data_IF_173571973081
#
_entry.id   IF_173571973081
#
_cell.length_a   1.000
_cell.length_b   1.000
_cell.length_c   1.000
_cell.angle_alpha   90.00
_cell.angle_beta   90.00
_cell.angle_gamma   90.00
#
_symmetry.space_group_name_H-M   'P 1'
#
loop_
_entity.id
_entity.type
_entity.pdbx_description
1 polymer ?
#
# COMPACT_ATOMS: atom_id res chain seq x y z
N UNK A 1 27.38 -27.98 -6.52
CA UNK A 1 26.64 -28.74 -5.36
C UNK A 1 26.12 -27.42 -4.61
N UNK A 2 26.32 -26.15 -4.80
CA UNK A 2 25.67 -24.84 -4.00
C UNK A 2 24.15 -24.83 -4.42
N UNK A 3 23.70 -24.69 -5.43
CA UNK A 3 22.35 -24.13 -6.46
C UNK A 3 21.43 -25.19 -5.57
N UNK A 4 21.31 -26.33 -4.66
CA UNK A 4 20.19 -27.31 -4.60
C UNK A 4 19.76 -26.40 -3.34
N UNK A 5 20.85 -26.39 -2.38
CA UNK A 5 20.73 -25.91 -1.10
C UNK A 5 19.62 -24.93 -0.78
N UNK A 6 19.97 -23.51 -1.89
CA UNK A 6 19.25 -22.47 -1.71
C UNK A 6 18.06 -22.35 -2.03
N UNK A 7 17.65 -23.53 -3.28
CA UNK A 7 16.59 -23.66 -3.71
C UNK A 7 15.23 -24.63 -2.62
N UNK A 8 16.16 -25.47 -1.95
CA UNK A 8 15.26 -25.91 -0.74
C UNK A 8 14.48 -24.87 0.58
N UNK A 9 15.68 -24.19 0.56
CA UNK A 9 15.29 -23.30 1.89
C UNK A 9 14.68 -22.15 1.32
N UNK A 10 14.49 -21.66 -0.27
CA UNK A 10 13.78 -21.00 -0.49
C UNK A 10 12.51 -21.19 -0.50
N UNK A 11 12.30 -22.42 -0.62
CA UNK A 11 11.03 -23.43 -1.31
C UNK A 11 10.16 -23.40 0.54
N UNK A 12 11.59 -23.73 1.01
CA UNK A 12 10.94 -23.77 3.02
C UNK A 12 10.58 -22.63 3.50
N UNK A 13 11.18 -21.30 3.39
CA UNK A 13 10.32 -20.05 3.74
C UNK A 13 9.27 -19.73 3.16
N UNK A 14 8.91 -20.00 1.77
CA UNK A 14 7.62 -19.44 1.26
C UNK A 14 6.91 -20.62 1.84
N UNK A 15 6.77 -21.72 2.14
CA UNK A 15 5.31 -22.39 2.70
C UNK A 15 4.89 -22.07 3.76
N UNK A 16 6.48 -21.57 4.74
CA UNK A 16 6.00 -21.33 6.13
C UNK A 16 5.65 -19.64 5.99
N UNK A 17 5.64 -19.03 5.40
CA UNK A 17 5.20 -17.77 4.93
C UNK A 17 3.72 -18.08 4.55
N UNK A 18 3.45 -18.97 4.17
CA UNK A 18 1.39 -19.28 3.67
C UNK A 18 1.71 -19.61 4.61
N UNK A 19 1.86 -20.66 5.38
CA UNK A 19 0.83 -21.31 6.52
C UNK A 19 0.65 -19.46 7.49
N UNK A 20 1.69 -19.07 7.87
CA UNK A 20 1.38 -18.22 8.89
C UNK A 20 0.08 -17.10 8.44
N UNK A 21 0.42 -16.49 7.16
CA UNK A 21 -0.30 -15.71 6.16
C UNK A 21 -1.88 -16.56 6.34
N UNK A 22 -2.44 -17.35 6.02
CA UNK A 22 -3.24 -18.34 6.45
C UNK A 22 -3.89 -18.44 8.00
N UNK A 23 -3.14 -18.34 8.58
CA UNK A 23 -3.41 -18.60 9.91
C UNK A 23 -3.91 -17.64 10.09
N UNK A 24 -2.98 -15.77 10.66
CA UNK A 24 -3.56 -15.15 10.30
C UNK A 24 -5.10 -14.43 9.67
N UNK A 25 -5.31 -15.15 8.53
CA UNK A 25 -6.70 -15.27 7.84
C UNK A 25 -7.43 -15.55 8.24
N UNK A 26 -7.39 -16.78 8.83
CA UNK A 26 -8.34 -17.24 9.94
C UNK A 26 -8.52 -16.73 11.03
N UNK A 27 -7.52 -16.35 11.75
CA UNK A 27 -7.93 -15.21 12.97
C UNK A 27 -8.99 -13.84 12.35
N UNK A 28 -8.62 -13.66 11.31
CA UNK A 28 -9.29 -11.95 10.97
C UNK A 28 -10.57 -12.39 10.75
N UNK A 29 -11.18 -13.79 10.14
CA UNK A 29 -12.15 -14.00 9.63
C UNK A 29 -12.90 -14.46 11.06
N UNK A 30 -12.42 -15.20 11.99
CA UNK A 30 -12.97 -15.72 13.02
C UNK A 30 -13.59 -14.60 13.81
N UNK A 31 -12.61 -13.11 14.04
CA UNK A 31 -12.51 -12.30 14.97
C UNK A 31 -13.58 -10.73 14.61
N UNK A 32 -13.94 -10.93 13.16
CA UNK A 32 -14.57 -10.13 12.22
C UNK A 32 -15.94 -8.92 12.88
N UNK A 33 -16.61 -9.56 13.26
CA UNK A 33 -17.63 -9.06 14.34
C UNK A 33 -17.05 -8.74 15.88
N UNK A 34 -16.00 -9.09 16.19
CA UNK A 34 -15.65 -8.12 17.50
C UNK A 34 -14.98 -6.97 17.51
N UNK A 35 -15.56 -6.43 17.53
CA UNK A 35 -14.99 -5.02 17.65
C UNK A 35 -14.13 -4.25 18.77
N UNK A 36 -13.85 -4.97 19.48
CA UNK A 36 -12.63 -4.94 20.22
C UNK A 36 -11.36 -5.63 20.17
N UNK A 37 -11.58 -6.65 19.72
CA UNK A 37 -10.28 -7.70 18.37
C UNK A 37 -9.44 -6.28 18.14
N UNK A 38 -10.08 -5.62 17.26
CA UNK A 38 -9.27 -4.54 16.11
C UNK A 38 -9.25 -3.14 16.65
N UNK A 39 -9.31 -3.03 17.78
CA UNK A 39 -9.03 -1.73 18.41
C UNK A 39 -7.44 -1.21 18.56
N UNK A 40 -6.45 -2.47 18.67
CA UNK A 40 -5.46 -2.43 18.42
C UNK A 40 -3.86 -2.34 17.14
N UNK A 41 -4.55 -2.30 16.35
CA UNK A 41 -4.21 -2.34 14.90
C UNK A 41 -3.46 -3.95 14.22
N UNK A 42 -4.37 -4.50 14.66
CA UNK A 42 -4.85 -5.85 14.15
C UNK A 42 -5.77 -5.47 12.36
N UNK A 43 -4.75 -5.67 11.81
CA UNK A 43 -5.59 -5.21 10.40
C UNK A 43 -5.20 -6.08 9.14
N UNK A 44 -7.07 -6.02 8.23
CA UNK A 44 -6.72 -7.23 7.79
C UNK A 44 -5.46 -7.82 6.85
N UNK A 45 -4.52 -9.07 6.62
CA UNK A 45 -3.76 -9.57 6.14
C UNK A 45 -3.68 -8.89 4.81
N UNK A 46 -4.53 -9.09 4.05
CA UNK A 46 -4.75 -8.34 2.86
C UNK A 46 -4.14 -7.41 2.53
N UNK A 47 -4.44 -5.73 3.24
CA UNK A 47 -4.02 -4.34 3.53
C UNK A 47 -2.69 -4.20 4.48
N UNK A 48 -2.50 -5.38 5.47
CA UNK A 48 -1.10 -5.22 6.36
C UNK A 48 -0.03 -5.68 5.58
N UNK A 49 0.36 -7.36 4.85
CA UNK A 49 1.06 -7.06 4.11
C UNK A 49 0.59 -7.90 2.40
N UNK A 50 0.69 -6.65 1.53
CA UNK A 50 -0.34 -7.22 0.36
C UNK A 50 1.02 -8.07 -0.64
N UNK A 51 1.00 -9.22 -0.87
CA UNK A 51 2.28 -10.17 -1.62
C UNK A 51 3.53 -9.57 -2.75
N UNK A 52 3.33 -7.96 -2.80
CA UNK A 52 4.10 -7.61 -3.67
C UNK A 52 3.87 -5.87 -3.09
N UNK A 53 4.87 -5.42 -1.88
CA UNK A 53 4.54 -4.59 -1.51
C UNK A 53 5.02 -3.03 -2.02
N UNK A 54 5.93 -3.38 -2.76
CA UNK A 54 7.08 -2.53 -3.28
C UNK A 54 6.19 -2.13 -4.73
N UNK A 55 5.17 -2.82 -5.51
CA UNK A 55 4.21 -3.16 -6.78
C UNK A 55 3.61 -1.88 -6.21
N UNK A 56 2.16 -2.55 -5.33
CA UNK A 56 1.90 -1.34 -4.90
C UNK A 56 2.19 0.21 -4.28
N UNK A 57 3.40 0.15 -3.69
CA UNK A 57 3.80 1.72 -3.41
C UNK A 57 4.43 2.22 -4.50
N UNK A 58 5.19 1.71 -5.61
CA UNK A 58 5.27 2.40 -6.99
C UNK A 58 4.11 2.88 -7.89
N UNK A 59 3.11 1.93 -7.54
CA UNK A 59 1.74 2.33 -8.32
C UNK A 59 1.32 3.70 -7.53
N UNK A 60 1.29 3.79 -6.47
CA UNK A 60 0.68 5.00 -5.54
C UNK A 60 1.60 6.13 -5.76
N UNK A 61 2.91 6.06 -5.54
CA UNK A 61 3.73 7.38 -6.02
C UNK A 61 3.44 7.58 -7.70
N UNK A 62 3.54 7.06 -8.56
CA UNK A 62 3.23 7.40 -9.88
C UNK A 62 2.00 7.38 -10.56
N UNK A 63 1.00 7.30 -9.26
CA UNK A 63 -0.76 7.93 -9.98
C UNK A 63 -0.58 8.91 -9.16
N UNK A 64 -0.04 9.37 -7.89
CA UNK A 64 0.34 10.67 -7.08
C UNK A 64 0.45 11.49 -7.90
N UNK A 65 1.76 11.53 -9.25
CA UNK A 65 2.80 12.18 -9.71
C UNK A 65 1.52 12.64 -10.76
N UNK A 66 0.95 11.79 -11.38
CA UNK A 66 0.07 12.07 -12.52
C UNK A 66 -0.47 13.02 -12.06
N UNK A 67 -1.61 12.20 -11.23
CA UNK A 67 -2.71 13.19 -10.47
C UNK A 67 -2.70 14.62 -10.46
N UNK A 68 -1.28 14.84 -10.18
CA UNK A 68 -0.47 16.32 -9.60
C UNK A 68 -0.10 17.00 -10.89
N UNK A 69 0.39 16.13 -11.99
CA UNK A 69 0.46 17.23 -12.67
C UNK A 69 -1.10 17.45 -13.73
N UNK A 70 -1.95 16.76 -13.90
CA UNK A 70 -3.21 16.79 -14.35
C UNK A 70 -3.71 17.99 -13.95
N UNK A 71 -4.08 18.11 -12.19
CA UNK A 71 -4.79 18.95 -11.71
C UNK A 71 -3.85 20.17 -11.84
N UNK A 72 -2.33 20.46 -12.30
CA UNK A 72 -1.84 21.64 -12.55
C UNK A 72 -2.10 22.45 -14.47
N UNK A 73 -2.61 21.06 -15.16
CA UNK A 73 -2.96 21.48 -16.24
C UNK A 73 -3.67 22.07 -16.55
N UNK A 74 -4.97 21.35 -15.47
CA UNK A 74 -6.78 21.67 -15.46
C UNK A 74 -6.52 23.28 -14.95
N UNK A 75 -5.47 24.12 -14.13
CA UNK A 75 -5.57 25.17 -13.79
C UNK A 75 -4.79 25.93 -14.52
N UNK A 76 -4.10 25.52 -15.23
CA UNK A 76 -3.54 26.68 -16.23
C UNK A 76 -4.26 27.08 -17.35
N UNK A 77 -5.17 25.56 -17.73
CA UNK A 77 -6.37 25.90 -18.68
C UNK A 77 -7.37 26.65 -18.72
N UNK A 78 -8.06 27.04 -17.70
CA UNK A 78 -8.86 27.85 -16.97
C UNK A 78 -8.64 29.04 -16.37
N UNK A 79 -7.37 29.41 -15.98
CA UNK A 79 -6.49 30.72 -15.51
C UNK A 79 -7.38 32.16 -15.88
N UNK A 80 -7.94 31.64 -17.25
CA UNK A 80 -7.84 32.91 -17.78
C UNK A 80 -9.27 33.64 -18.63
N UNK A 81 -10.24 33.21 -17.15
CA UNK A 81 -11.60 33.85 -17.24
C UNK A 81 -12.87 33.13 -16.50
N UNK A 82 -12.35 31.74 -16.42
CA UNK A 82 -13.75 30.98 -15.47
C UNK A 82 -13.83 31.19 -14.24
N UNK A 83 -14.68 31.32 -13.12
CA UNK A 83 -14.89 30.78 -11.90
C UNK A 83 -14.13 30.30 -11.73
N UNK A 84 -12.60 31.05 -10.62
CA UNK A 84 -11.69 30.14 -10.46
C UNK A 84 -11.95 29.20 -8.90
N UNK A 85 -13.62 29.68 -8.15
CA UNK A 85 -14.03 28.84 -6.93
C UNK A 85 -13.85 27.62 -7.31
N UNK A 86 -14.39 26.76 -8.15
CA UNK A 86 -14.71 25.41 -8.57
C UNK A 86 -13.22 24.78 -8.67
N UNK A 87 -12.88 24.99 -9.02
CA UNK A 87 -11.00 24.20 -9.67
C UNK A 87 -10.54 24.54 -8.41
N UNK A 88 -10.32 25.67 -7.60
CA UNK A 88 -9.63 25.71 -6.36
C UNK A 88 -10.26 24.41 -5.62
N UNK A 89 -11.32 24.15 -5.41
CA UNK A 89 -12.53 23.63 -4.53
C UNK A 89 -12.04 21.91 -4.56
N UNK A 90 -11.92 21.69 -6.11
CA UNK A 90 -11.59 20.44 -7.01
C UNK A 90 -10.06 20.30 -6.59
N UNK A 91 -9.05 21.24 -6.90
CA UNK A 91 -7.91 21.42 -6.92
C UNK A 91 -7.21 20.68 -5.06
N UNK A 92 -8.00 21.19 -4.28
CA UNK A 92 -8.12 21.42 -2.77
C UNK A 92 -8.11 19.47 -2.26
N UNK A 93 -8.94 19.02 -2.66
CA UNK A 93 -9.49 17.64 -2.20
C UNK A 93 -8.65 16.83 -3.10
N UNK A 94 -8.23 17.09 -4.41
CA UNK A 94 -7.47 16.42 -5.33
C UNK A 94 -5.80 16.55 -4.93
N UNK A 95 -5.31 17.40 -4.60
CA UNK A 95 -3.92 17.19 -4.06
C UNK A 95 -4.03 16.76 -2.28
N UNK A 96 -5.01 17.15 -1.57
CA UNK A 96 -5.18 16.19 -0.07
C UNK A 96 -4.64 14.71 -0.51
N UNK A 97 -6.05 14.67 -1.63
CA UNK A 97 -5.54 12.62 -1.62
C UNK A 97 -4.53 12.08 -2.39
N UNK A 98 -3.70 13.21 -3.17
CA UNK A 98 -2.62 12.66 -3.64
C UNK A 98 -1.40 12.83 -3.00
N UNK A 99 -1.33 13.66 -1.82
CA UNK A 99 -0.71 13.32 -0.69
C UNK A 99 -0.41 12.94 0.20
N UNK A 100 -1.71 12.37 0.51
CA UNK A 100 -1.78 10.97 1.48
C UNK A 100 -1.48 9.65 0.58
N UNK A 101 -1.80 9.62 -0.32
CA UNK A 101 -1.64 8.32 -1.09
C UNK A 101 0.07 8.05 -1.97
N UNK A 102 0.24 9.68 -1.92
CA UNK A 102 2.20 9.36 -2.00
C UNK A 102 2.86 9.32 -0.74
N UNK A 103 2.49 9.65 0.39
CA UNK A 103 2.79 9.12 1.52
C UNK A 103 2.63 7.71 1.93
N UNK A 104 1.40 7.19 1.79
CA UNK A 104 1.25 5.76 1.43
C UNK A 104 2.03 5.00 0.75
N UNK A 105 2.15 5.32 -0.31
CA UNK A 105 3.43 4.80 -1.50
C UNK A 105 4.40 4.72 -1.41
N UNK A 106 5.01 5.68 -0.48
CA UNK A 106 6.57 5.81 0.27
C UNK A 106 6.62 4.91 1.55
N UNK A 107 5.34 4.61 1.95
CA UNK A 107 5.89 4.35 2.90
C UNK A 107 5.55 2.55 2.40
N UNK A 108 5.02 2.50 2.04
CA UNK A 108 4.90 0.78 1.29
C UNK A 108 6.61 0.19 0.43
N UNK A 109 7.03 0.91 0.02
CA UNK A 109 7.89 0.97 -0.70
C UNK A 109 9.05 0.83 0.37
N UNK A 110 8.99 1.81 1.51
CA UNK A 110 9.94 1.34 2.30
C UNK A 110 9.67 0.00 3.32
N UNK A 111 8.82 -0.87 3.36
CA UNK A 111 8.44 -2.50 3.71
C UNK A 111 8.97 -3.04 2.80
N UNK A 112 10.20 -3.65 3.23
CA UNK A 112 11.28 -4.37 2.27
C UNK A 112 10.82 -6.11 2.45
N UNK A 113 10.08 -7.08 1.63
CA UNK A 113 9.72 -8.24 2.32
C UNK A 113 10.70 -9.27 2.85
N UNK A 114 12.09 -8.79 2.46
CA UNK A 114 13.14 -9.59 3.30
C UNK A 114 13.34 -9.56 4.59
N UNK A 115 12.80 -8.90 5.76
CA UNK A 115 12.77 -8.04 6.62
C UNK A 115 11.33 -9.01 7.83
N UNK A 116 10.94 -9.42 7.02
CA UNK A 116 9.90 -10.68 7.57
C UNK A 116 10.06 -11.63 7.78
N UNK A 117 10.95 -12.19 7.19
CA UNK A 117 12.13 -13.61 6.89
C UNK A 117 13.02 -13.48 8.31
N UNK A 118 12.80 -13.14 9.14
CA UNK A 118 14.01 -12.94 10.43
C UNK A 118 13.14 -14.13 11.64
N UNK A 119 13.64 -15.26 11.71
CA UNK A 119 13.27 -16.37 12.30
C UNK A 119 13.85 -15.79 13.84
N UNK A 120 12.93 -15.73 14.93
CA UNK A 120 13.12 -15.86 15.78
C UNK A 120 12.81 -17.13 16.70
#
# INVERSE_FOLDING_TARGET
MINKDKNIKSKLSTRIYEDKYFEKLNEWQEHQYDLGHYTGGNISPIISDPGRPSVLGWFFVISSLIFSVLILVVIFMHFDGESILPILTVALVVVGLSTIQFIAGVRLNGRNPSKYVSFE
#
